data_IF_457519030546
#
_entry.id   IF_457519030546
#
_cell.length_a   1.000
_cell.length_b   1.000
_cell.length_c   1.000
_cell.angle_alpha   90.00
_cell.angle_beta   90.00
_cell.angle_gamma   90.00
#
_symmetry.space_group_name_H-M   'P 1'
#
loop_
_entity.id
_entity.type
_entity.pdbx_description
1 polymer ?
#
# COMPACT_ATOMS: atom_id res chain seq x y z
N UNK A 1 -43.72 37.18 -31.18
CA UNK A 1 -43.54 38.21 -30.35
C UNK A 1 -42.05 38.44 -29.66
N UNK A 2 -41.57 39.55 -30.44
CA UNK A 2 -40.17 40.06 -30.01
C UNK A 2 -39.35 40.65 -28.85
N UNK A 3 -38.40 40.34 -28.42
CA UNK A 3 -37.69 41.85 -27.71
C UNK A 3 -36.22 41.01 -27.18
N UNK A 4 -35.62 41.29 -28.48
CA UNK A 4 -34.32 42.47 -28.39
C UNK A 4 -33.18 42.69 -27.05
N UNK A 5 -31.92 42.13 -27.59
CA UNK A 5 -30.72 42.94 -27.61
C UNK A 5 -29.97 43.96 -26.22
N UNK A 6 -29.59 43.91 -26.01
CA UNK A 6 -27.81 44.64 -26.95
C UNK A 6 -26.77 44.71 -26.02
N UNK A 7 -25.15 44.07 -26.39
CA UNK A 7 -24.24 45.01 -25.49
C UNK A 7 -24.45 46.19 -25.98
N UNK A 8 -23.56 47.03 -24.55
CA UNK A 8 -21.87 47.67 -24.98
C UNK A 8 -21.40 47.79 -23.69
N UNK A 9 -19.58 48.50 -23.65
CA UNK A 9 -19.13 48.31 -22.98
C UNK A 9 -19.14 50.34 -22.42
N UNK A 10 -18.62 50.77 -21.58
CA UNK A 10 -16.87 50.83 -21.54
C UNK A 10 -16.39 51.43 -19.96
N UNK A 11 -15.13 51.71 -19.93
CA UNK A 11 -14.72 52.41 -19.04
C UNK A 11 -14.77 53.37 -17.72
N UNK A 12 -14.48 53.29 -16.81
CA UNK A 12 -12.89 54.29 -16.69
C UNK A 12 -12.54 54.46 -15.11
N UNK A 13 -11.38 54.57 -14.25
CA UNK A 13 -10.84 54.80 -13.34
C UNK A 13 -10.73 56.74 -12.95
N UNK A 14 -11.15 56.86 -11.86
CA UNK A 14 -10.02 56.74 -10.81
C UNK A 14 -9.68 57.68 -9.37
N UNK A 15 -8.75 57.89 -8.62
CA UNK A 15 -8.19 58.70 -7.58
C UNK A 15 -8.33 58.31 -5.77
N UNK A 16 -7.92 58.58 -4.91
CA UNK A 16 -6.22 59.30 -4.70
C UNK A 16 -6.53 59.51 -3.29
N UNK A 17 -5.20 58.93 -2.52
CA UNK A 17 -4.66 59.67 -1.49
C UNK A 17 -2.95 59.37 -1.21
N UNK A 18 -2.22 60.56 -1.33
CA UNK A 18 -1.01 61.33 -0.47
C UNK A 18 -0.27 61.91 0.32
N UNK A 19 0.09 62.35 0.93
CA UNK A 19 1.69 62.49 1.44
C UNK A 19 2.67 62.39 2.39
N UNK A 20 3.32 62.90 2.86
CA UNK A 20 4.75 63.43 1.63
C UNK A 20 6.21 62.48 2.83
N UNK A 21 7.35 61.87 1.89
CA UNK A 21 8.39 62.53 1.50
C UNK A 21 9.65 62.76 2.39
N UNK A 22 11.06 63.02 2.30
CA UNK A 22 11.63 61.79 0.88
C UNK A 22 13.25 61.61 1.92
N UNK A 23 14.20 60.63 1.06
CA UNK A 23 15.73 61.03 1.32
C UNK A 23 16.46 59.42 0.30
N UNK A 24 17.22 60.35 -0.64
CA UNK A 24 18.54 59.45 -1.13
C UNK A 24 18.85 58.05 -0.62
N UNK A 25 18.94 56.74 -1.52
CA UNK A 25 20.06 56.38 -1.46
C UNK A 25 19.94 55.39 -2.66
N UNK A 26 20.72 55.51 -3.52
CA UNK A 26 20.78 54.44 -4.83
C UNK A 26 22.19 54.02 -5.59
N UNK A 27 22.97 54.76 -4.30
CA UNK A 27 24.29 54.70 -5.10
C UNK A 27 25.72 53.19 -4.28
N UNK A 28 25.14 52.97 -3.18
CA UNK A 28 25.80 51.81 -2.37
C UNK A 28 25.64 50.25 -2.77
N UNK A 29 24.56 50.09 -3.80
CA UNK A 29 24.12 48.57 -3.65
C UNK A 29 24.73 47.95 -5.52
N UNK A 30 24.73 48.79 -6.36
CA UNK A 30 26.03 48.01 -7.70
C UNK A 30 27.26 48.35 -7.24
N UNK A 31 27.85 48.92 -6.39
CA UNK A 31 29.48 48.77 -6.09
C UNK A 31 30.02 47.55 -5.44
N UNK A 32 29.06 46.78 -4.34
CA UNK A 32 29.30 45.51 -3.88
C UNK A 32 28.62 44.67 -5.03
N UNK A 33 28.19 44.52 -6.15
CA UNK A 33 27.84 43.57 -6.85
C UNK A 33 28.82 43.41 -8.06
N UNK A 34 30.00 44.44 -8.27
CA UNK A 34 30.83 44.37 -9.27
C UNK A 34 32.06 43.73 -8.44
N UNK A 35 32.14 43.66 -7.18
CA UNK A 35 33.74 43.25 -6.96
C UNK A 35 33.04 42.13 -6.50
N UNK A 36 32.31 41.64 -5.92
CA UNK A 36 31.82 40.11 -5.96
C UNK A 36 32.01 39.32 -7.31
N UNK A 37 32.04 40.11 -8.34
CA UNK A 37 31.89 39.07 -9.58
C UNK A 37 33.25 39.05 -10.29
N UNK A 38 34.09 39.78 -10.08
CA UNK A 38 35.42 39.62 -10.43
C UNK A 38 36.37 38.95 -9.94
N UNK A 39 36.45 38.21 -8.48
CA UNK A 39 36.86 37.34 -7.60
C UNK A 39 36.25 35.64 -8.18
N UNK A 40 35.41 35.67 -8.38
CA UNK A 40 34.47 35.01 -9.37
C UNK A 40 35.09 34.32 -10.37
N UNK A 41 35.64 34.72 -11.37
CA UNK A 41 35.96 34.03 -12.48
C UNK A 41 36.32 33.19 -13.05
N UNK A 42 37.89 32.93 -11.94
CA UNK A 42 38.75 32.07 -12.49
C UNK A 42 38.29 30.64 -12.27
N UNK A 43 37.51 30.44 -10.63
CA UNK A 43 36.75 29.04 -10.93
C UNK A 43 35.34 28.32 -11.79
N UNK A 44 34.65 29.70 -12.47
CA UNK A 44 33.51 29.19 -13.60
C UNK A 44 34.79 28.83 -14.68
N UNK A 45 35.55 29.30 -14.84
CA UNK A 45 36.12 28.97 -16.18
C UNK A 45 37.10 26.96 -16.16
N UNK A 46 37.41 27.12 -15.02
CA UNK A 46 37.80 25.83 -14.33
C UNK A 46 36.93 24.71 -14.27
N UNK A 47 35.60 25.28 -13.67
CA UNK A 47 34.61 24.49 -13.84
C UNK A 47 33.86 23.89 -15.03
N UNK A 48 34.05 24.94 -16.44
CA UNK A 48 33.91 24.52 -17.48
C UNK A 48 34.60 23.25 -17.93
N UNK A 49 35.75 23.93 -17.53
CA UNK A 49 36.81 23.02 -18.43
C UNK A 49 36.68 21.37 -17.70
N UNK A 50 36.88 21.37 -16.50
CA UNK A 50 36.70 20.21 -16.11
C UNK A 50 35.33 19.57 -16.27
N UNK A 51 34.06 20.03 -16.25
CA UNK A 51 32.43 19.40 -16.84
C UNK A 51 33.11 19.32 -18.53
N UNK A 52 33.61 19.76 -19.45
CA UNK A 52 34.26 19.25 -20.84
C UNK A 52 34.95 17.84 -20.50
N UNK A 53 36.03 17.65 -19.67
CA UNK A 53 36.92 16.35 -19.96
C UNK A 53 35.70 15.40 -19.14
N UNK A 54 34.84 15.99 -18.28
CA UNK A 54 34.18 14.56 -17.91
C UNK A 54 33.43 14.01 -19.16
N UNK A 55 32.34 14.98 -19.40
CA UNK A 55 31.89 14.79 -20.65
C UNK A 55 32.29 14.18 -22.07
N UNK A 56 33.51 14.09 -22.14
CA UNK A 56 34.25 13.57 -22.90
C UNK A 56 34.61 12.20 -22.60
N UNK A 57 35.40 11.90 -21.19
CA UNK A 57 35.29 11.07 -20.95
C UNK A 57 34.08 9.82 -20.70
N UNK A 58 33.39 10.40 -20.34
CA UNK A 58 31.85 9.88 -20.23
C UNK A 58 31.36 8.83 -21.78
N UNK A 59 31.68 9.87 -22.57
CA UNK A 59 31.30 9.54 -24.35
C UNK A 59 32.54 8.38 -24.68
N UNK A 60 33.86 8.06 -24.29
CA UNK A 60 34.66 7.46 -25.04
C UNK A 60 34.26 6.18 -23.87
N UNK A 61 33.68 6.28 -22.79
CA UNK A 61 33.37 5.32 -21.96
C UNK A 61 32.01 4.38 -22.81
N UNK A 62 31.64 5.45 -22.95
CA UNK A 62 30.08 4.59 -24.05
C UNK A 62 30.45 4.47 -25.47
N UNK A 63 31.59 4.44 -26.04
CA UNK A 63 31.31 3.87 -27.19
C UNK A 63 32.22 2.80 -27.43
N UNK A 64 33.22 2.56 -25.93
CA UNK A 64 34.41 1.18 -25.35
C UNK A 64 33.43 0.27 -24.84
N UNK A 65 32.08 0.72 -24.23
CA UNK A 65 30.71 0.00 -23.50
C UNK A 65 30.03 -1.07 -25.05
N UNK A 66 29.73 -0.01 -25.61
CA UNK A 66 29.02 -0.54 -27.03
C UNK A 66 29.60 -1.31 -28.18
N UNK A 67 30.76 -1.30 -27.92
CA UNK A 67 31.88 -1.73 -28.98
C UNK A 67 31.68 -3.49 -28.32
N UNK A 68 32.64 -3.26 -27.21
CA UNK A 68 32.54 -4.51 -26.29
C UNK A 68 30.98 -4.97 -26.22
N UNK A 69 30.36 -4.55 -25.80
CA UNK A 69 28.78 -5.30 -25.72
C UNK A 69 28.77 -6.39 -27.06
N UNK A 70 28.99 -5.20 -28.30
CA UNK A 70 28.46 -5.86 -29.55
C UNK A 70 29.28 -7.07 -29.77
N UNK A 71 30.65 -7.03 -29.60
CA UNK A 71 31.96 -8.39 -29.60
C UNK A 71 31.18 -9.52 -28.71
N UNK A 72 30.79 -9.40 -27.81
CA UNK A 72 30.33 -10.26 -26.89
C UNK A 72 29.04 -11.01 -27.46
N UNK A 73 28.28 -9.93 -27.72
CA UNK A 73 26.87 -10.10 -28.45
C UNK A 73 26.66 -11.12 -30.09
N UNK A 74 27.94 -10.85 -30.76
CA UNK A 74 27.88 -11.76 -31.79
C UNK A 74 28.84 -13.57 -31.46
N UNK A 75 29.66 -13.03 -30.46
CA UNK A 75 30.48 -14.08 -29.87
C UNK A 75 29.28 -15.52 -29.83
N UNK A 76 28.71 -14.79 -28.43
CA UNK A 76 27.39 -15.78 -28.22
C UNK A 76 26.37 -16.04 -29.45
N UNK A 77 26.16 -15.30 -30.25
CA UNK A 77 25.08 -15.68 -31.30
C UNK A 77 26.21 -17.23 -32.54
N UNK A 78 27.07 -16.81 -32.85
CA UNK A 78 27.69 -17.72 -33.68
C UNK A 78 28.07 -19.17 -32.43
N UNK A 79 28.54 -19.04 -31.15
CA UNK A 79 28.36 -20.12 -30.01
C UNK A 79 26.82 -20.93 -30.27
N UNK A 80 25.99 -20.16 -30.20
CA UNK A 80 24.38 -20.46 -29.70
C UNK A 80 23.94 -21.40 -31.13
N UNK A 81 24.86 -20.84 -32.31
CA UNK A 81 24.02 -21.27 -34.13
C UNK A 81 24.80 -22.56 -33.68
N UNK A 82 26.05 -23.19 -33.29
CA UNK A 82 27.08 -24.44 -33.52
C UNK A 82 25.93 -25.26 -32.54
N UNK A 83 25.62 -25.19 -31.53
CA UNK A 83 24.81 -25.82 -30.64
C UNK A 83 23.68 -25.87 -30.62
N UNK A 84 22.97 -25.27 -31.72
CA UNK A 84 21.51 -25.59 -32.40
C UNK A 84 21.75 -26.67 -33.42
N UNK A 85 22.60 -26.18 -34.22
CA UNK A 85 22.51 -26.93 -35.66
C UNK A 85 22.92 -28.78 -34.54
N UNK A 86 23.79 -29.06 -33.95
CA UNK A 86 24.11 -29.50 -33.24
C UNK A 86 22.94 -30.48 -32.37
N UNK A 87 22.42 -29.56 -32.11
CA UNK A 87 20.57 -29.98 -31.52
C UNK A 87 19.67 -30.78 -32.63
N UNK A 88 19.90 -29.76 -33.41
CA UNK A 88 19.00 -30.35 -34.73
C UNK A 88 19.34 -31.89 -35.39
N UNK A 89 20.56 -31.97 -35.07
CA UNK A 89 20.59 -33.51 -36.03
C UNK A 89 20.86 -34.37 -35.00
N UNK A 90 20.80 -34.28 -33.35
CA UNK A 90 20.74 -35.37 -32.79
C UNK A 90 19.04 -35.42 -32.98
N UNK A 91 17.97 -34.80 -32.88
CA UNK A 91 17.02 -34.86 -33.01
C UNK A 91 16.61 -35.87 -34.02
N UNK A 92 17.39 -35.74 -35.72
CA UNK A 92 16.65 -36.21 -36.46
C UNK A 92 17.29 -37.70 -36.22
N UNK A 93 18.37 -38.15 -35.40
CA UNK A 93 18.93 -39.15 -34.93
C UNK A 93 18.03 -40.37 -34.27
N UNK A 94 17.24 -39.56 -33.36
CA UNK A 94 16.10 -39.98 -32.29
C UNK A 94 15.29 -40.61 -33.22
N UNK A 95 14.77 -39.75 -34.09
CA UNK A 95 13.60 -39.31 -34.71
C UNK A 95 14.03 -41.34 -35.57
N UNK A 96 15.08 -41.39 -36.13
CA UNK A 96 15.37 -42.53 -36.87
C UNK A 96 14.74 -43.73 -35.73
N UNK A 97 15.65 -43.66 -34.32
CA UNK A 97 15.47 -44.83 -33.43
C UNK A 97 13.84 -44.82 -33.50
N UNK A 98 13.17 -44.03 -33.22
CA UNK A 98 12.15 -44.08 -32.76
C UNK A 98 10.96 -44.70 -33.86
N UNK A 99 11.40 -44.46 -35.13
CA UNK A 99 11.12 -44.90 -36.34
C UNK A 99 10.95 -46.80 -36.20
N UNK A 100 11.91 -47.47 -36.14
CA UNK A 100 12.30 -48.64 -36.02
C UNK A 100 11.75 -49.76 -34.73
N UNK A 101 11.09 -48.76 -33.67
CA UNK A 101 10.23 -49.24 -32.74
C UNK A 101 9.11 -49.48 -32.87
N UNK A 102 8.79 -48.05 -33.72
CA UNK A 102 7.15 -47.85 -33.91
C UNK A 102 6.65 -48.91 -35.08
N UNK A 103 8.04 -49.87 -36.09
CA UNK A 103 7.92 -50.44 -37.34
C UNK A 103 7.39 -51.67 -36.74
N UNK A 104 7.88 -52.13 -35.08
CA UNK A 104 8.41 -53.38 -34.54
C UNK A 104 6.72 -53.42 -33.97
N UNK A 105 6.20 -52.56 -33.21
CA UNK A 105 5.00 -52.32 -32.26
C UNK A 105 3.90 -52.87 -33.29
N UNK A 106 3.97 -51.95 -34.99
CA UNK A 106 2.93 -52.23 -35.76
C UNK A 106 3.06 -53.43 -36.58
N UNK A 107 3.75 -53.73 -36.64
CA UNK A 107 4.20 -54.95 -36.85
C UNK A 107 3.63 -56.11 -36.10
N UNK A 108 4.18 -55.89 -34.84
CA UNK A 108 3.17 -57.22 -33.89
C UNK A 108 2.11 -56.92 -33.40
N UNK A 109 1.31 -55.95 -33.80
CA UNK A 109 -0.27 -55.65 -34.18
C UNK A 109 -0.65 -56.38 -34.77
N UNK A 110 0.22 -56.41 -35.92
CA UNK A 110 -0.55 -56.57 -37.13
C UNK A 110 -0.33 -58.30 -37.42
N UNK A 111 0.47 -58.68 -36.72
CA UNK A 111 0.87 -59.89 -36.47
C UNK A 111 -0.21 -60.52 -35.54
N UNK A 112 -0.38 -60.38 -34.65
CA UNK A 112 -1.65 -60.44 -33.41
C UNK A 112 -3.18 -60.00 -34.13
N UNK A 113 -3.21 -59.29 -34.77
CA UNK A 113 -4.64 -59.38 -35.61
C UNK A 113 -5.03 -60.38 -36.75
N UNK A 114 -3.65 -60.77 -36.93
CA UNK A 114 -3.37 -62.05 -37.97
C UNK A 114 -4.26 -63.57 -37.24
N UNK A 115 -3.30 -63.46 -35.95
CA UNK A 115 -4.03 -64.50 -35.07
C UNK A 115 -5.40 -64.31 -34.75
N UNK A 116 -5.61 -63.27 -33.95
CA UNK A 116 -6.92 -62.97 -33.56
C UNK A 116 -8.17 -63.34 -34.77
N UNK A 117 -7.67 -63.11 -35.93
CA UNK A 117 -8.52 -64.01 -37.41
C UNK A 117 -8.66 -65.12 -37.14
N UNK A 118 -7.68 -66.04 -36.72
CA UNK A 118 -7.58 -67.51 -36.46
C UNK A 118 -8.34 -67.68 -35.91
N UNK A 119 -8.84 -67.14 -34.43
CA UNK A 119 -9.43 -67.69 -33.36
C UNK A 119 -10.90 -66.70 -32.68
N UNK A 120 -11.69 -66.35 -33.24
CA UNK A 120 -12.74 -65.42 -33.34
C UNK A 120 -12.93 -65.21 -31.81
N UNK A 121 -13.89 -66.62 -31.30
CA UNK A 121 -14.82 -66.66 -30.17
C UNK A 121 -13.44 -66.23 -29.05
N UNK A 122 -12.32 -66.84 -28.88
CA UNK A 122 -11.49 -66.27 -27.49
C UNK A 122 -10.72 -65.33 -27.54
N UNK A 123 -10.66 -64.76 -28.52
CA UNK A 123 -10.60 -63.23 -29.16
C UNK A 123 -11.73 -62.15 -28.73
N UNK A 124 -12.74 -62.45 -28.55
CA UNK A 124 -13.75 -61.47 -28.92
C UNK A 124 -14.04 -61.95 -26.86
N UNK A 125 -13.92 -62.75 -26.50
CA UNK A 125 -13.85 -63.09 -24.96
C UNK A 125 -13.02 -62.07 -24.10
N UNK A 126 -11.60 -61.96 -24.54
CA UNK A 126 -10.34 -61.68 -24.25
C UNK A 126 -10.76 -60.20 -24.33
N UNK A 127 -11.14 -59.59 -25.68
CA UNK A 127 -11.43 -58.09 -25.81
C UNK A 127 -12.37 -57.25 -25.10
N UNK A 128 -13.62 -58.63 -24.85
CA UNK A 128 -14.88 -57.81 -24.26
C UNK A 128 -13.98 -57.68 -22.38
N UNK A 129 -13.53 -59.05 -22.08
CA UNK A 129 -13.16 -58.80 -20.88
C UNK A 129 -12.27 -57.56 -20.30
N UNK A 130 -11.00 -57.50 -20.99
CA UNK A 130 -10.22 -56.60 -21.48
C UNK A 130 -10.96 -54.93 -21.24
N UNK A 131 -11.74 -54.82 -22.47
CA UNK A 131 -12.79 -53.92 -22.35
C UNK A 131 -13.29 -53.31 -21.29
N UNK A 132 -13.81 -54.29 -20.61
CA UNK A 132 -14.63 -54.08 -18.95
C UNK A 132 -13.32 -53.31 -18.35
N UNK A 133 -12.29 -53.84 -18.13
CA UNK A 133 -11.00 -53.39 -17.32
C UNK A 133 -10.21 -52.39 -18.02
N UNK A 134 -9.82 -52.04 -19.10
CA UNK A 134 -9.40 -50.50 -19.66
C UNK A 134 -10.51 -49.62 -19.98
N UNK A 135 -12.04 -49.55 -20.02
CA UNK A 135 -12.82 -48.87 -20.28
C UNK A 135 -13.12 -47.72 -18.56
N UNK A 136 -12.67 -46.51 -18.60
CA UNK A 136 -13.01 -45.96 -17.37
C UNK A 136 -14.08 -46.26 -16.96
N UNK A 137 -15.48 -46.29 -17.11
CA UNK A 137 -16.28 -46.26 -16.81
C UNK A 137 -17.05 -47.31 -16.17
N UNK A 138 -17.17 -48.60 -16.98
CA UNK A 138 -17.28 -49.89 -16.38
C UNK A 138 -16.45 -49.96 -15.19
N UNK A 139 -15.26 -50.21 -15.20
CA UNK A 139 -14.21 -50.11 -13.85
C UNK A 139 -14.59 -49.23 -12.76
N UNK A 140 -15.36 -47.94 -13.00
CA UNK A 140 -15.69 -47.26 -12.23
C UNK A 140 -16.70 -47.55 -11.15
N UNK A 141 -17.87 -48.39 -12.02
CA UNK A 141 -19.50 -48.63 -11.58
C UNK A 141 -18.89 -50.19 -10.56
N UNK A 142 -17.49 -50.92 -11.36
CA UNK A 142 -17.23 -52.16 -10.82
C UNK A 142 -17.21 -51.95 -9.35
N UNK A 143 -15.78 -51.17 -9.09
CA UNK A 143 -15.46 -50.63 -7.95
C UNK A 143 -16.14 -50.28 -7.20
N UNK A 144 -16.89 -48.86 -7.28
CA UNK A 144 -17.91 -48.18 -6.23
C UNK A 144 -19.08 -49.18 -5.50
N UNK A 145 -19.48 -50.12 -7.00
CA UNK A 145 -20.62 -51.46 -6.49
C UNK A 145 -19.65 -52.33 -5.60
N UNK A 146 -18.81 -52.88 -5.51
CA UNK A 146 -17.77 -53.65 -4.95
C UNK A 146 -17.60 -52.78 -3.31
N UNK A 147 -17.00 -51.89 -3.20
CA UNK A 147 -16.60 -51.33 -2.18
C UNK A 147 -17.96 -51.00 -1.11
N UNK A 148 -18.87 -50.66 -1.96
CA UNK A 148 -20.66 -50.24 -1.20
C UNK A 148 -21.11 -52.06 -0.62
N UNK A 149 -20.60 -52.74 -0.99
CA UNK A 149 -20.97 -54.39 -0.34
C UNK A 149 -20.32 -54.79 0.10
N UNK A 150 -18.78 -53.90 0.41
CA UNK A 150 -18.12 -54.13 1.71
C UNK A 150 -18.29 -53.46 3.21
N UNK A 151 -19.16 -52.34 2.83
CA UNK A 151 -19.53 -51.53 3.61
C UNK A 151 -20.57 -51.84 4.85
N UNK A 152 -20.74 -52.62 5.35
CA UNK A 152 -21.76 -52.88 6.78
C UNK A 152 -22.25 -51.73 6.93
N UNK A 153 -23.60 -51.80 7.21
CA UNK A 153 -24.66 -50.83 7.95
C UNK A 153 -24.32 -50.38 8.95
N UNK A 154 -24.12 -51.28 9.96
CA UNK A 154 -23.22 -51.31 11.26
C UNK A 154 -22.23 -50.39 11.09
N UNK A 155 -21.39 -50.27 10.32
CA UNK A 155 -19.96 -49.37 10.30
C UNK A 155 -20.80 -48.18 10.13
N UNK A 156 -21.31 -47.50 8.85
CA UNK A 156 -21.75 -46.34 8.67
C UNK A 156 -22.37 -45.85 10.19
N UNK A 157 -23.67 -46.75 10.61
CA UNK A 157 -23.89 -46.26 11.79
C UNK A 157 -23.18 -45.72 12.63
N UNK A 158 -21.95 -46.64 13.24
CA UNK A 158 -21.31 -46.97 14.49
C UNK A 158 -20.48 -45.36 14.10
N UNK A 159 -19.85 -44.94 12.65
CA UNK A 159 -19.18 -44.36 11.94
C UNK A 159 -19.97 -42.14 12.32
N UNK A 160 -21.19 -42.43 12.03
CA UNK A 160 -22.07 -41.53 12.03
C UNK A 160 -22.15 -41.10 13.87
N UNK A 161 -22.77 -41.99 14.68
CA UNK A 161 -22.87 -42.03 15.88
C UNK A 161 -21.33 -41.37 16.53
N UNK A 162 -20.11 -41.70 16.71
CA UNK A 162 -18.72 -41.08 16.69
C UNK A 162 -18.87 -39.65 16.44
N UNK A 163 -19.43 -39.40 14.92
CA UNK A 163 -19.14 -37.70 14.66
C UNK A 163 -20.48 -36.76 15.29
N UNK A 164 -21.49 -37.87 15.26
CA UNK A 164 -22.82 -36.93 16.38
C UNK A 164 -22.12 -36.65 17.32
N UNK A 165 -21.13 -37.84 18.32
CA UNK A 165 -20.93 -37.27 19.51
C UNK A 165 -19.76 -36.32 19.41
N UNK A 166 -18.92 -36.50 18.46
CA UNK A 166 -17.64 -35.54 18.41
C UNK A 166 -18.31 -33.85 18.02
N UNK A 167 -19.49 -33.79 17.29
CA UNK A 167 -20.01 -32.76 17.26
C UNK A 167 -20.90 -31.90 18.80
N UNK A 168 -21.44 -32.92 19.13
CA UNK A 168 -22.16 -32.58 20.79
C UNK A 168 -21.16 -32.32 21.55
N UNK A 169 -19.89 -32.59 21.62
CA UNK A 169 -19.05 -32.02 22.21
C UNK A 169 -18.38 -30.63 21.38
N UNK A 170 -18.05 -30.61 20.64
CA UNK A 170 -17.83 -29.05 19.60
C UNK A 170 -18.44 -28.03 20.16
N UNK A 171 -19.88 -28.42 20.08
CA UNK A 171 -21.48 -27.32 20.48
C UNK A 171 -21.01 -27.23 22.37
N UNK A 172 -20.56 -27.91 22.63
CA UNK A 172 -20.50 -27.75 24.58
C UNK A 172 -19.33 -26.60 24.69
N UNK A 173 -18.69 -27.08 23.73
CA UNK A 173 -16.93 -26.14 24.20
C UNK A 173 -17.83 -24.94 23.66
N UNK A 174 -18.17 -25.03 22.37
CA UNK A 174 -18.69 -23.53 21.84
C UNK A 174 -19.35 -22.34 22.36
N UNK A 175 -20.85 -23.60 23.19
CA UNK A 175 -21.53 -22.66 24.23
C UNK A 175 -20.64 -22.02 25.69
N UNK A 176 -19.70 -22.79 26.09
CA UNK A 176 -19.12 -23.04 27.15
C UNK A 176 -18.17 -21.30 26.66
N UNK A 177 -17.27 -21.48 25.58
CA UNK A 177 -16.50 -20.20 25.18
C UNK A 177 -17.74 -18.95 24.74
N UNK A 178 -18.78 -19.02 24.31
CA UNK A 178 -19.42 -17.96 23.82
C UNK A 178 -19.93 -17.40 24.95
N UNK A 179 -20.49 -17.80 26.34
CA UNK A 179 -20.91 -17.46 27.68
C UNK A 179 -20.01 -16.78 28.03
N UNK A 180 -18.37 -17.10 28.14
CA UNK A 180 -17.74 -16.27 28.76
C UNK A 180 -16.96 -15.10 27.98
N UNK A 181 -17.01 -15.45 26.62
CA UNK A 181 -16.59 -14.08 25.51
C UNK A 181 -18.18 -13.14 25.25
N UNK A 182 -19.29 -13.89 25.61
CA UNK A 182 -20.64 -12.72 26.01
C UNK A 182 -20.32 -11.74 27.35
N UNK A 183 -19.82 -12.36 28.95
CA UNK A 183 -19.69 -11.56 29.99
C UNK A 183 -18.42 -10.92 29.79
N UNK A 184 -17.42 -11.16 28.95
CA UNK A 184 -16.58 -10.02 28.68
C UNK A 184 -16.75 -9.07 27.98
N UNK A 185 -17.41 -9.27 26.81
CA UNK A 185 -18.25 -7.86 26.28
C UNK A 185 -18.84 -7.37 27.12
N UNK A 186 -19.62 -7.42 27.78
CA UNK A 186 -21.10 -6.86 28.80
C UNK A 186 -20.15 -6.42 29.82
N UNK A 187 -19.22 -6.84 30.42
CA UNK A 187 -17.93 -6.02 31.24
C UNK A 187 -17.04 -5.04 30.77
N UNK A 188 -16.77 -5.23 29.52
CA UNK A 188 -16.23 -4.11 28.49
C UNK A 188 -16.86 -3.23 28.36
N UNK A 189 -18.45 -3.10 27.60
CA UNK A 189 -19.32 -2.23 27.68
C UNK A 189 -20.10 -1.51 28.80
N UNK A 190 -19.65 -2.30 29.83
CA UNK A 190 -19.69 -1.04 31.14
C UNK A 190 -18.79 -0.57 31.20
N UNK A 191 -17.62 -0.65 31.56
CA UNK A 191 -16.65 -0.16 31.70
C UNK A 191 -16.16 1.19 30.46
N UNK A 192 -17.13 1.08 28.94
CA UNK A 192 -16.65 1.78 28.07
C UNK A 192 -17.74 3.11 28.64
N UNK A 193 -19.20 2.72 29.01
CA UNK A 193 -19.80 3.76 29.09
C UNK A 193 -19.54 4.48 30.49
N UNK A 194 -19.03 3.41 31.48
CA UNK A 194 -18.80 4.38 32.79
C UNK A 194 -17.22 5.17 32.49
N UNK A 195 -16.33 5.16 31.56
CA UNK A 195 -15.20 5.66 30.88
C UNK A 195 -15.82 7.08 29.92
N UNK A 196 -16.42 6.50 29.41
CA UNK A 196 -17.54 8.02 28.94
C UNK A 196 -17.82 8.81 28.94
N UNK A 197 -18.75 8.46 30.43
CA UNK A 197 -19.47 9.29 31.22
C UNK A 197 -18.71 10.04 31.90
N UNK A 198 -17.52 9.37 32.63
CA UNK A 198 -16.62 10.46 33.31
C UNK A 198 -15.58 11.26 32.70
N UNK A 199 -15.07 10.80 31.68
CA UNK A 199 -14.38 11.96 30.46
C UNK A 199 -15.73 12.62 29.44
N UNK A 200 -16.88 12.57 29.75
CA UNK A 200 -17.67 13.91 29.66
C UNK A 200 -17.71 14.63 30.96
N UNK A 201 -17.26 14.51 32.06
CA UNK A 201 -17.78 14.76 33.22
C UNK A 201 -16.37 16.01 33.15
N UNK A 202 -14.82 15.20 32.81
CA UNK A 202 -13.88 15.64 33.27
C UNK A 202 -13.87 16.78 31.83
N UNK A 203 -14.37 16.71 30.69
CA UNK A 203 -14.05 17.74 29.78
C UNK A 203 -15.11 19.32 29.91
N UNK A 204 -16.24 18.58 31.10
CA UNK A 204 -17.34 20.00 31.50
C UNK A 204 -16.28 21.16 31.93
N UNK A 205 -15.90 20.08 33.27
CA UNK A 205 -14.69 20.39 34.25
C UNK A 205 -13.52 21.47 33.51
N UNK A 206 -12.92 20.94 32.57
CA UNK A 206 -11.87 21.31 31.75
C UNK A 206 -12.69 22.41 31.12
N UNK A 207 -13.73 22.30 30.18
CA UNK A 207 -14.40 23.78 29.68
C UNK A 207 -14.75 24.96 30.65
N UNK A 208 -15.23 24.30 32.19
CA UNK A 208 -15.57 25.40 32.93
C UNK A 208 -14.14 26.28 32.72
N UNK A 209 -13.00 25.78 33.47
CA UNK A 209 -11.52 26.29 33.70
C UNK A 209 -11.22 27.07 32.06
N UNK A 210 -11.39 26.61 31.44
CA UNK A 210 -10.74 27.37 30.24
C UNK A 210 -11.48 28.71 29.92
N UNK A 211 -13.23 28.16 30.45
CA UNK A 211 -13.69 29.61 30.36
C UNK A 211 -13.18 31.01 31.84
N UNK A 212 -12.57 30.15 32.47
CA UNK A 212 -12.60 31.10 33.84
C UNK A 212 -10.50 31.72 33.83
N UNK A 213 -9.70 30.31 32.51
CA UNK A 213 -9.04 31.21 32.16
C UNK A 213 -9.15 32.33 31.48
N UNK A 214 -9.90 32.09 30.46
CA UNK A 214 -9.75 33.37 29.52
C UNK A 214 -10.25 34.57 30.30
N UNK A 215 -11.24 34.69 31.14
CA UNK A 215 -11.54 35.76 32.06
C UNK A 215 -10.28 35.76 32.62
N UNK A 216 -9.65 35.47 33.37
CA UNK A 216 -8.37 36.43 33.94
C UNK A 216 -7.39 36.33 32.40
N UNK A 217 -6.89 36.00 31.85
CA UNK A 217 -6.86 36.33 30.38
C UNK A 217 -6.82 37.96 30.18
N UNK A 218 -8.41 37.99 30.15
CA UNK A 218 -8.98 39.67 29.32
C UNK A 218 -8.74 40.33 30.52
N UNK A 219 -9.04 40.29 31.87
CA UNK A 219 -8.70 41.16 32.74
C UNK A 219 -6.66 41.43 32.90
N UNK A 220 -6.12 40.29 32.56
CA UNK A 220 -4.90 40.77 32.61
C UNK A 220 -4.66 41.30 31.62
N UNK A 221 -4.81 41.38 30.03
CA UNK A 221 -4.63 41.81 29.06
C UNK A 221 -5.03 43.37 29.83
N UNK A 222 -6.34 43.71 29.62
CA UNK A 222 -7.19 44.96 29.98
C UNK A 222 -5.95 45.98 30.99
N UNK A 223 -5.90 44.83 32.12
CA UNK A 223 -5.07 45.36 33.70
C UNK A 223 -3.83 46.26 32.39
N UNK A 224 -3.21 45.54 31.99
CA UNK A 224 -1.60 45.59 31.25
C UNK A 224 -1.84 46.73 30.35
N UNK A 225 -3.26 46.81 29.30
CA UNK A 225 -2.98 48.03 28.27
C UNK A 225 -3.34 49.68 29.16
N UNK A 226 -4.15 49.68 30.00
CA UNK A 226 -4.38 50.52 31.17
C UNK A 226 -3.07 50.94 31.87
N UNK A 227 -2.15 50.12 32.25
CA UNK A 227 -0.83 50.45 32.85
C UNK A 227 0.16 51.15 32.16
N UNK A 228 -0.25 50.74 30.61
CA UNK A 228 0.57 51.55 29.10
C UNK A 228 0.94 52.80 29.24
N UNK A 229 -0.63 53.05 29.05
CA UNK A 229 -0.94 54.52 29.76
C UNK A 229 -0.09 55.24 30.75
N UNK A 230 0.13 55.22 31.72
CA UNK A 230 1.00 55.96 32.57
C UNK A 230 2.43 55.70 32.51
N UNK A 231 2.57 57.08 32.55
CA UNK A 231 4.60 57.69 32.28
C UNK A 231 5.62 57.05 33.51
N UNK A 232 4.87 56.52 34.61
CA UNK A 232 5.62 56.20 35.87
C UNK A 232 6.84 55.13 35.58
N UNK A 233 8.27 54.88 36.18
CA UNK A 233 9.05 53.46 36.08
C UNK A 233 8.52 52.64 37.25
N UNK A 234 7.48 52.98 38.35
CA UNK A 234 7.19 51.61 38.85
C UNK A 234 5.76 50.83 38.03
N UNK A 235 5.21 51.61 37.27
CA UNK A 235 4.04 51.17 36.36
C UNK A 235 4.63 49.64 35.40
N UNK A 236 5.96 50.09 35.21
CA UNK A 236 7.12 49.02 34.23
C UNK A 236 7.00 47.82 34.72
N UNK A 237 7.04 47.55 36.11
CA UNK A 237 7.49 46.24 36.66
C UNK A 237 6.16 45.59 36.24
N UNK A 238 4.94 46.61 37.28
CA UNK A 238 3.80 45.46 36.91
C UNK A 238 3.43 45.63 35.68
N UNK A 239 3.94 45.69 34.53
CA UNK A 239 3.58 46.05 33.36
C UNK A 239 3.94 44.22 33.12
N UNK A 240 5.22 44.05 32.85
CA UNK A 240 6.18 42.58 33.11
C UNK A 240 5.00 41.64 33.78
N UNK A 241 4.59 41.80 34.45
CA UNK A 241 4.09 40.88 35.98
C UNK A 241 2.59 40.87 35.57
N UNK A 242 2.30 41.56 34.59
CA UNK A 242 0.60 41.39 34.07
C UNK A 242 0.59 40.87 32.56
N UNK A 243 1.75 41.38 32.07
CA UNK A 243 2.20 40.16 30.83
C UNK A 243 2.58 38.89 30.89
N UNK A 244 2.89 38.39 32.07
CA UNK A 244 3.56 37.06 32.37
C UNK A 244 2.22 36.53 32.75
N UNK A 245 1.44 36.68 33.94
CA UNK A 245 0.49 36.39 33.69
C UNK A 245 -0.62 36.13 32.92
N UNK A 246 -0.94 36.89 31.96
CA UNK A 246 -1.74 36.51 30.85
C UNK A 246 -1.11 35.64 29.90
N UNK A 247 0.33 35.91 29.39
CA UNK A 247 0.73 34.62 28.81
C UNK A 247 0.60 33.35 28.75
N UNK A 248 0.92 33.59 30.61
CA UNK A 248 0.10 32.01 31.13
C UNK A 248 -0.46 31.54 31.35
N UNK A 249 -1.91 32.37 31.64
CA UNK A 249 -3.55 31.75 31.55
C UNK A 249 -3.65 31.45 30.12
N UNK A 250 -2.99 32.15 28.87
CA UNK A 250 -3.23 31.85 27.47
C UNK A 250 -2.23 30.66 27.19
N UNK A 251 -1.42 30.46 27.70
CA UNK A 251 -0.48 29.17 27.71
C UNK A 251 -1.31 27.69 27.83
N UNK A 252 -1.83 28.23 29.33
CA UNK A 252 -2.81 27.08 29.60
C UNK A 252 -3.83 26.90 29.39
N UNK A 253 -4.80 27.87 28.98
CA UNK A 253 -5.96 27.70 28.09
C UNK A 253 -5.83 26.98 26.44
N UNK A 254 -4.56 27.09 26.31
CA UNK A 254 -4.51 26.10 25.12
C UNK A 254 -4.18 24.71 25.05
N UNK A 255 -3.55 24.81 26.47
CA UNK A 255 -3.52 23.30 26.38
C UNK A 255 -3.76 22.61 27.37
N UNK A 256 -5.22 22.83 27.63
CA UNK A 256 -6.21 22.56 28.07
C UNK A 256 -7.61 22.05 26.81
N UNK A 257 -7.28 23.47 26.23
CA UNK A 257 -8.51 23.28 24.66
C UNK A 257 -7.79 21.99 24.09
N UNK A 258 -6.42 21.92 24.13
CA UNK A 258 -6.41 20.63 23.46
C UNK A 258 -6.48 19.16 24.37
N UNK A 259 -6.43 19.16 25.20
CA UNK A 259 -7.52 17.87 25.84
C UNK A 259 -8.61 17.83 25.61
N UNK A 260 -9.66 18.97 25.39
CA UNK A 260 -11.22 19.25 25.53
C UNK A 260 -11.14 18.49 24.24
N UNK A 261 -10.14 19.02 22.90
CA UNK A 261 -10.41 18.96 21.65
C UNK A 261 -10.02 16.91 21.60
N UNK A 262 -8.73 16.36 21.90
CA UNK A 262 -9.21 15.09 22.22
C UNK A 262 -10.25 14.18 22.87
N UNK A 263 -10.86 14.71 23.70
CA UNK A 263 -12.06 13.99 24.09
C UNK A 263 -12.85 14.07 23.13
N UNK A 264 -13.54 15.42 22.49
CA UNK A 264 -14.06 15.45 21.77
C UNK A 264 -14.08 14.54 19.95
N UNK A 265 -12.72 14.44 19.86
CA UNK A 265 -12.27 13.59 18.61
C UNK A 265 -12.58 11.95 19.00
N UNK A 266 -13.12 11.37 20.37
CA UNK A 266 -12.87 10.43 20.54
C UNK A 266 -14.66 10.21 20.33
N UNK A 267 -15.50 11.13 19.79
CA UNK A 267 -16.94 11.03 19.90
C UNK A 267 -17.62 11.54 21.17
N UNK A 268 -16.65 12.59 21.95
CA UNK A 268 -17.58 12.74 23.17
C UNK A 268 -18.06 14.09 23.47
N UNK A 269 -18.88 14.76 23.23
CA UNK A 269 -19.31 15.88 23.59
C UNK A 269 -19.61 16.48 24.82
N UNK A 270 -18.84 17.34 24.83
CA UNK A 270 -18.33 17.86 25.63
C UNK A 270 -19.21 19.22 26.32
#
# INVERSE_FOLDING_TARGET
MPTDAESPSPEEKPSTHLPPRPTTETDLTSILKSKALEETAPWIDNALQQALIYQKTIQDSLDIAIESSKSRFSEIITTSQAHFSQTIDSLQDVKSEIGVYEDKLFGKAKEGINVAASHPLITSAVAVGLGFVVLKRPRRILYYKTLRLFTSEEALLSQADAKVKELRQSISLLKAESEKLERRASLAEEELIRGRTKLRQAGKQIQGVIRSAYKIERQATGLRDILRELPRAEASKFRSQVSSLASEAKQERNALSKEVAKISNHGISV
#
